data_IF_108424581229
#
_entry.id   IF_108424581229
#
_cell.length_a   1.000
_cell.length_b   1.000
_cell.length_c   1.000
_cell.angle_alpha   90.00
_cell.angle_beta   90.00
_cell.angle_gamma   90.00
#
_symmetry.space_group_name_H-M   'P 1'
#
loop_
_entity.id
_entity.type
_entity.pdbx_description
1 polymer ?
#
# COMPACT_ATOMS: atom_id res chain seq x y z
N UNK A 1 -63.47 0.04 34.22
CA UNK A 1 -64.43 0.65 33.05
C UNK A 1 -64.32 0.95 32.04
N UNK A 2 -64.50 0.62 30.65
CA UNK A 2 -65.35 0.23 29.88
C UNK A 2 -65.01 1.83 28.99
N UNK A 3 -64.29 0.86 27.42
CA UNK A 3 -64.85 1.68 25.99
C UNK A 3 -64.64 3.01 26.02
N UNK A 4 -64.67 3.58 24.84
CA UNK A 4 -64.27 2.88 23.37
C UNK A 4 -63.57 4.29 22.41
N UNK A 5 -63.08 4.04 21.53
CA UNK A 5 -63.20 3.79 19.88
C UNK A 5 -64.07 4.80 19.67
N UNK A 6 -63.28 5.98 18.58
CA UNK A 6 -64.51 6.44 17.21
C UNK A 6 -62.98 6.30 16.24
N UNK A 7 -63.58 5.53 14.65
CA UNK A 7 -63.07 5.10 13.84
C UNK A 7 -63.30 6.75 12.74
N UNK A 8 -63.11 7.25 12.10
CA UNK A 8 -62.84 8.20 10.97
C UNK A 8 -62.56 7.50 9.63
N UNK A 9 -62.52 7.06 9.04
CA UNK A 9 -62.13 6.59 7.50
C UNK A 9 -62.65 7.34 6.66
N UNK A 10 -61.84 6.48 5.20
CA UNK A 10 -62.08 7.12 3.58
C UNK A 10 -62.43 7.75 2.92
N UNK A 11 -61.70 7.95 1.93
CA UNK A 11 -61.95 7.73 0.09
C UNK A 11 -60.33 7.95 0.01
N UNK A 12 -60.04 6.88 -0.89
CA UNK A 12 -60.27 6.29 -1.89
C UNK A 12 -60.27 6.57 -3.50
N UNK A 13 -59.09 6.29 -4.14
CA UNK A 13 -58.78 6.73 -5.21
C UNK A 13 -58.11 5.41 -6.46
N UNK A 14 -59.10 4.36 -6.12
CA UNK A 14 -59.06 3.81 -7.35
C UNK A 14 -59.29 4.18 -8.68
N UNK A 15 -58.19 4.12 -10.10
CA UNK A 15 -58.86 3.50 -11.14
C UNK A 15 -57.13 3.05 -11.72
N UNK A 16 -57.17 1.56 -11.92
CA UNK A 16 -57.75 0.67 -12.71
C UNK A 16 -56.64 0.57 -13.95
N UNK A 17 -56.37 -0.64 -14.18
CA UNK A 17 -55.89 -1.30 -15.29
C UNK A 17 -54.82 -1.88 -15.61
N UNK A 18 -56.12 -3.64 -16.16
CA UNK A 18 -55.32 -4.66 -16.00
C UNK A 18 -54.39 -5.40 -16.90
N UNK A 19 -54.04 -6.97 -17.12
CA UNK A 19 -53.87 -7.68 -17.95
C UNK A 19 -52.23 -7.84 -18.02
N UNK A 20 -51.99 -8.85 -17.89
CA UNK A 20 -52.59 -10.31 -18.10
C UNK A 20 -51.80 -11.16 -17.49
N UNK A 21 -51.72 -12.83 -17.06
CA UNK A 21 -51.28 -13.96 -16.57
C UNK A 21 -50.15 -14.39 -17.21
N UNK A 22 -49.03 -14.13 -17.18
CA UNK A 22 -48.20 -15.46 -17.18
C UNK A 22 -46.98 -15.93 -16.22
N UNK A 23 -47.80 -16.96 -15.81
CA UNK A 23 -46.73 -17.87 -14.52
C UNK A 23 -45.67 -18.37 -15.55
N UNK A 24 -44.50 -18.38 -15.40
CA UNK A 24 -43.53 -19.67 -15.37
C UNK A 24 -42.32 -19.08 -15.15
N UNK A 25 -42.06 -20.61 -13.91
CA UNK A 25 -41.00 -20.75 -13.08
C UNK A 25 -39.63 -19.19 -12.97
N UNK A 26 -39.34 -18.91 -11.73
CA UNK A 26 -37.69 -17.80 -11.73
C UNK A 26 -37.14 -19.21 -10.83
N UNK A 27 -36.22 -19.82 -12.12
CA UNK A 27 -34.94 -20.40 -11.46
C UNK A 27 -34.01 -19.94 -10.75
N UNK A 28 -33.41 -20.56 -9.30
CA UNK A 28 -32.12 -19.89 -9.32
C UNK A 28 -31.26 -19.44 -10.14
N UNK A 29 -30.91 -18.29 -9.84
CA UNK A 29 -29.26 -17.40 -10.46
C UNK A 29 -28.75 -17.32 -9.36
N UNK A 30 -27.93 -18.33 -9.03
CA UNK A 30 -26.47 -17.48 -8.26
C UNK A 30 -25.88 -16.93 -9.66
N UNK A 31 -26.23 -15.56 -9.69
CA UNK A 31 -25.11 -14.64 -9.95
C UNK A 31 -25.33 -13.30 -10.00
N UNK A 32 -24.94 -13.03 -9.17
CA UNK A 32 -23.98 -11.30 -9.15
C UNK A 32 -22.35 -11.02 -8.29
N UNK A 33 -21.44 -11.16 -9.22
CA UNK A 33 -20.68 -10.64 -9.14
C UNK A 33 -19.63 -10.53 -8.00
N UNK A 34 -18.45 -11.75 -8.33
CA UNK A 34 -17.29 -12.17 -7.82
C UNK A 34 -16.83 -10.84 -8.87
N UNK A 35 -16.65 -9.58 -9.13
CA UNK A 35 -15.84 -8.58 -9.67
C UNK A 35 -14.83 -7.91 -9.01
N UNK A 36 -14.27 -8.75 -8.55
CA UNK A 36 -12.78 -8.18 -7.67
C UNK A 36 -11.53 -9.45 -7.46
N UNK A 37 -11.68 -10.25 -8.47
CA UNK A 37 -10.52 -11.36 -8.78
C UNK A 37 -9.61 -12.06 -9.54
N UNK A 38 -10.20 -10.70 -10.82
CA UNK A 38 -9.57 -10.57 -11.90
C UNK A 38 -8.18 -9.54 -11.87
N UNK A 39 -8.51 -8.71 -11.78
CA UNK A 39 -7.48 -7.62 -11.61
C UNK A 39 -6.25 -7.87 -10.82
N UNK A 40 -6.02 -8.71 -10.54
CA UNK A 40 -4.94 -9.21 -9.18
C UNK A 40 -3.56 -9.25 -9.81
N UNK A 41 -4.48 -10.93 -10.75
CA UNK A 41 -3.46 -11.82 -10.88
C UNK A 41 -2.32 -10.91 -12.95
N UNK A 42 -2.70 -10.28 -13.23
CA UNK A 42 -2.35 -9.72 -14.18
C UNK A 42 -0.91 -8.76 -13.69
N UNK A 43 -1.92 -7.93 -12.75
CA UNK A 43 -0.30 -6.69 -12.20
C UNK A 43 0.82 -7.62 -11.38
N UNK A 44 0.23 -9.07 -11.12
CA UNK A 44 1.64 -9.07 -10.21
C UNK A 44 2.46 -10.23 -11.19
N UNK A 45 2.19 -10.06 -12.19
CA UNK A 45 3.28 -10.68 -13.41
C UNK A 45 4.02 -9.88 -14.23
N UNK A 46 3.72 -8.39 -13.92
CA UNK A 46 4.59 -7.41 -14.67
C UNK A 46 5.56 -6.35 -13.90
N UNK A 47 5.55 -6.79 -12.62
CA UNK A 47 6.92 -5.74 -11.34
C UNK A 47 7.68 -5.68 -12.40
N UNK A 48 8.42 -4.48 -12.66
CA UNK A 48 9.31 -3.89 -12.91
C UNK A 48 10.27 -3.25 -11.70
N UNK A 49 11.51 -3.89 -11.60
CA UNK A 49 12.38 -3.52 -10.57
C UNK A 49 11.83 -1.81 -10.41
N UNK A 50 11.68 -1.11 -8.97
CA UNK A 50 11.66 0.47 -9.03
C UNK A 50 12.86 1.03 -9.82
N UNK A 51 12.70 2.33 -10.63
CA UNK A 51 13.58 2.81 -11.22
C UNK A 51 14.90 3.11 -10.14
N UNK A 52 15.90 3.06 -10.45
CA UNK A 52 17.46 3.11 -10.20
C UNK A 52 17.82 5.13 -10.79
N UNK A 53 17.91 5.95 -10.18
CA UNK A 53 19.13 7.12 -9.79
C UNK A 53 19.75 6.94 -9.07
N UNK A 54 20.77 6.87 -9.59
CA UNK A 54 22.20 7.43 -8.93
C UNK A 54 22.67 9.43 -8.60
N UNK A 55 22.51 9.27 -7.85
CA UNK A 55 23.11 10.70 -7.11
C UNK A 55 24.87 10.51 -6.24
N UNK A 56 25.00 11.55 -6.24
CA UNK A 56 26.87 11.95 -5.28
C UNK A 56 26.48 11.99 -4.30
N UNK A 57 26.77 11.81 -3.33
CA UNK A 57 27.05 11.82 -1.79
C UNK A 57 28.52 11.79 -1.57
N UNK A 58 29.10 12.79 -1.12
CA UNK A 58 30.26 13.14 -0.60
C UNK A 58 31.40 11.80 -1.24
N UNK A 59 31.39 12.08 -3.05
CA UNK A 59 32.21 11.53 -4.11
C UNK A 59 32.18 10.13 -3.93
N UNK A 60 30.94 9.87 -3.23
CA UNK A 60 30.54 8.42 -3.98
C UNK A 60 29.25 8.20 -4.33
N UNK A 61 28.54 7.44 -5.57
CA UNK A 61 27.82 7.24 -6.13
C UNK A 61 26.77 6.44 -5.52
N UNK A 62 25.88 7.12 -4.84
CA UNK A 62 24.28 6.02 -3.83
C UNK A 62 23.68 5.74 -4.99
N UNK A 63 23.32 4.71 -5.31
CA UNK A 63 22.05 4.42 -5.82
C UNK A 63 20.83 4.48 -5.05
N UNK A 64 19.88 4.99 -5.67
CA UNK A 64 18.74 5.27 -4.79
C UNK A 64 17.40 4.16 -5.50
N UNK A 65 16.63 3.24 -5.07
CA UNK A 65 15.05 3.11 -6.31
C UNK A 65 13.91 4.27 -5.38
N UNK A 66 13.56 4.42 -6.30
CA UNK A 66 12.47 5.13 -6.43
C UNK A 66 12.42 6.74 -6.98
N UNK A 67 11.29 7.83 -6.54
CA UNK A 67 11.20 8.97 -7.03
C UNK A 67 12.17 10.04 -6.40
N UNK A 68 13.18 10.69 -6.88
CA UNK A 68 13.74 11.56 -5.80
C UNK A 68 13.18 12.62 -6.04
N UNK A 69 12.57 13.28 -4.50
CA UNK A 69 11.45 14.29 -4.12
C UNK A 69 10.37 14.14 -3.50
N UNK A 70 10.09 12.36 -3.39
CA UNK A 70 8.75 11.62 -3.06
C UNK A 70 9.58 10.44 -1.74
N UNK A 71 9.85 9.89 -2.49
CA UNK A 71 10.05 8.49 -1.87
C UNK A 71 11.50 7.60 -2.20
N UNK A 72 12.65 6.84 -1.84
CA UNK A 72 13.37 6.73 -2.18
C UNK A 72 13.98 5.51 -0.95
N UNK A 73 14.26 4.18 -1.74
CA UNK A 73 15.34 2.96 -1.09
C UNK A 73 16.81 3.28 -1.58
N UNK A 74 17.59 3.47 -0.42
CA UNK A 74 19.35 3.64 -0.57
C UNK A 74 19.18 2.53 -0.95
N UNK A 75 19.71 1.66 -2.67
CA UNK A 75 19.94 0.75 -3.38
C UNK A 75 20.91 -0.42 -2.60
N UNK A 76 20.43 -1.44 -2.51
CA UNK A 76 21.45 -2.45 -1.52
C UNK A 76 21.04 -3.92 -2.00
N UNK A 77 22.43 -4.76 -1.90
CA UNK A 77 21.93 -5.89 -2.06
C UNK A 77 21.00 -6.79 -1.89
N UNK A 78 19.70 -7.28 -1.86
CA UNK A 78 19.19 -8.07 -1.14
C UNK A 78 19.46 -9.47 -1.24
N UNK A 79 19.83 -10.44 -0.32
CA UNK A 79 19.82 -11.83 -0.17
C UNK A 79 19.01 -12.49 0.13
N UNK A 80 18.70 -13.50 -0.11
CA UNK A 80 17.73 -14.55 0.77
C UNK A 80 18.57 -14.91 2.00
N UNK A 81 17.66 -15.48 2.85
CA UNK A 81 17.96 -15.34 4.54
C UNK A 81 18.90 -14.71 5.04
N UNK A 82 19.46 -13.63 4.62
CA UNK A 82 20.09 -12.68 4.96
C UNK A 82 19.75 -11.14 5.39
N UNK A 83 19.49 -10.83 6.67
CA UNK A 83 19.53 -9.95 7.46
C UNK A 83 20.37 -8.89 6.85
N UNK A 84 19.56 -7.51 6.17
CA UNK A 84 20.55 -6.56 5.69
C UNK A 84 19.51 -5.02 6.58
N UNK A 85 20.26 -4.38 6.87
CA UNK A 85 19.66 -3.44 6.82
C UNK A 85 19.71 -2.20 6.18
N UNK A 86 18.78 -1.36 5.73
CA UNK A 86 18.10 -0.75 4.44
C UNK A 86 17.81 0.74 4.74
N UNK A 87 18.33 1.91 4.21
CA UNK A 87 17.86 2.88 4.85
C UNK A 87 16.99 3.54 3.73
N UNK A 88 15.74 3.94 3.66
CA UNK A 88 14.11 4.86 3.19
C UNK A 88 14.85 6.26 3.73
N UNK A 89 14.64 7.47 2.43
CA UNK A 89 14.48 8.49 2.39
C UNK A 89 13.04 8.97 1.95
N UNK A 90 12.28 9.64 2.94
CA UNK A 90 10.91 10.25 2.44
C UNK A 90 11.29 12.09 2.71
N UNK A 91 10.88 12.50 1.60
CA UNK A 91 10.40 14.22 1.54
C UNK A 91 9.11 14.13 2.52
N UNK A 92 9.16 15.48 3.15
CA UNK A 92 7.74 15.74 3.44
C UNK A 92 6.78 16.39 2.82
N UNK A 93 6.79 16.93 2.07
CA UNK A 93 6.23 17.46 1.48
C UNK A 93 5.56 18.85 1.96
N UNK A 94 4.43 19.25 2.02
CA UNK A 94 3.62 20.00 2.70
C UNK A 94 3.85 19.59 4.61
N UNK A 95 3.66 18.52 4.98
CA UNK A 95 4.09 18.13 6.45
C UNK A 95 5.22 18.81 7.04
N UNK A 96 4.95 19.02 8.50
CA UNK A 96 5.98 19.16 9.34
C UNK A 96 6.76 18.13 9.70
N UNK A 97 8.23 18.22 9.11
CA UNK A 97 9.24 17.06 9.39
C UNK A 97 9.04 17.04 10.67
N UNK A 98 8.98 17.87 11.95
CA UNK A 98 9.14 17.18 13.13
C UNK A 98 8.09 16.45 13.83
N UNK A 99 6.74 16.69 13.31
CA UNK A 99 5.74 15.85 13.66
C UNK A 99 5.67 14.21 13.31
N UNK A 100 6.88 14.13 12.08
CA UNK A 100 6.68 12.54 11.82
C UNK A 100 7.91 12.19 12.56
N UNK A 101 8.88 13.05 12.80
CA UNK A 101 9.80 12.21 13.76
C UNK A 101 9.66 11.76 15.35
N UNK A 102 10.05 10.70 15.18
CA UNK A 102 9.45 9.29 16.35
C UNK A 102 8.34 8.36 15.45
N UNK A 103 7.90 8.35 15.18
CA UNK A 103 6.32 7.76 14.07
C UNK A 103 7.18 6.70 13.79
N UNK A 104 6.65 5.78 14.00
CA UNK A 104 6.95 4.10 13.65
C UNK A 104 6.25 3.73 12.08
N UNK A 105 7.26 3.38 10.99
CA UNK A 105 6.97 2.89 9.92
C UNK A 105 6.59 1.30 10.19
N UNK A 106 6.01 0.84 9.23
CA UNK A 106 5.52 -0.67 9.10
C UNK A 106 6.20 -0.88 7.65
N UNK A 107 6.82 -1.67 7.08
CA UNK A 107 6.91 -2.41 5.94
C UNK A 107 6.46 -3.55 5.78
N UNK A 108 5.94 -3.97 4.84
CA UNK A 108 5.21 -5.41 4.48
C UNK A 108 5.71 -6.06 3.11
N UNK A 109 5.92 -7.14 2.75
CA UNK A 109 6.39 -7.61 1.68
C UNK A 109 5.45 -8.57 0.82
N UNK A 110 5.54 -8.62 -0.97
CA UNK A 110 4.91 -9.71 -1.37
C UNK A 110 5.97 -9.69 -2.20
N UNK A 111 5.95 -10.99 -2.30
CA UNK A 111 6.83 -12.23 -2.93
C UNK A 111 6.38 -12.54 -4.46
N UNK A 112 7.16 -12.47 -5.46
CA UNK A 112 6.36 -12.80 -6.92
C UNK A 112 5.91 -14.21 -6.81
N UNK A 113 6.91 -14.98 -5.53
CA UNK A 113 6.62 -16.35 -5.80
C UNK A 113 5.57 -16.82 -5.15
N UNK A 114 4.77 -16.00 -4.40
CA UNK A 114 3.57 -16.09 -3.42
C UNK A 114 2.49 -14.71 -3.89
N UNK A 115 2.69 -14.91 -4.61
CA UNK A 115 1.28 -13.70 -5.37
C UNK A 115 -0.10 -13.73 -4.53
N UNK A 116 0.16 -13.08 -3.62
CA UNK A 116 -1.14 -13.13 -2.41
C UNK A 116 -1.00 -12.64 -1.59
N UNK A 117 -0.17 -13.19 -0.77
CA UNK A 117 0.09 -12.93 0.45
C UNK A 117 1.16 -11.59 0.64
N UNK A 118 0.33 -10.58 1.47
CA UNK A 118 1.35 -9.12 2.04
C UNK A 118 1.93 -10.36 3.44
N UNK A 119 3.09 -10.26 3.70
CA UNK A 119 3.82 -10.24 4.91
C UNK A 119 4.38 -9.16 5.57
N UNK A 120 4.40 -9.12 6.77
CA UNK A 120 5.00 -8.02 7.79
C UNK A 120 6.56 -9.00 7.91
N UNK A 121 7.63 -7.37 7.17
CA UNK A 121 8.64 -7.72 7.25
C UNK A 121 9.39 -7.21 8.42
N UNK A 122 9.46 -6.05 8.74
CA UNK A 122 10.00 -4.88 9.70
C UNK A 122 9.11 -3.96 10.33
N UNK A 123 9.68 -3.37 11.14
CA UNK A 123 9.17 -2.22 11.40
C UNK A 123 10.30 -1.37 11.72
N UNK A 124 10.25 0.33 11.43
CA UNK A 124 11.30 1.31 11.40
C UNK A 124 10.82 2.19 12.23
N UNK A 125 11.75 3.55 12.64
CA UNK A 125 11.50 4.65 13.34
C UNK A 125 11.40 5.61 12.27
N UNK A 126 10.82 6.90 12.36
CA UNK A 126 11.62 7.62 11.46
C UNK A 126 12.43 9.22 12.41
N UNK A 127 13.45 9.43 11.91
CA UNK A 127 14.53 10.07 12.23
C UNK A 127 14.64 10.90 11.48
N UNK A 128 15.84 12.03 11.77
CA UNK A 128 15.82 13.26 11.75
C UNK A 128 16.97 12.33 10.43
N UNK A 129 17.92 13.28 9.44
CA UNK A 129 18.96 12.93 8.49
C UNK A 129 20.18 13.34 9.37
N UNK A 130 21.42 12.24 9.24
CA UNK A 130 22.73 12.56 9.69
C UNK A 130 23.46 13.72 9.03
N UNK A 131 23.93 14.65 10.14
CA UNK A 131 24.65 16.21 9.32
C UNK A 131 25.74 15.61 7.96
N UNK A 132 25.89 14.58 7.42
CA UNK A 132 26.58 13.71 6.34
C UNK A 132 25.35 14.14 5.31
N UNK A 133 24.39 13.25 5.63
CA UNK A 133 22.87 13.54 4.76
C UNK A 133 22.63 14.35 4.19
N UNK A 134 22.48 15.78 5.03
CA UNK A 134 21.72 16.81 4.88
C UNK A 134 22.88 17.56 4.00
N UNK A 135 24.38 17.52 4.26
CA UNK A 135 25.12 17.82 3.15
C UNK A 135 25.14 17.71 1.26
N UNK A 136 24.72 16.23 1.55
CA UNK A 136 24.94 15.82 -0.11
C UNK A 136 23.48 15.32 -0.66
N UNK A 137 22.00 15.46 0.27
CA UNK A 137 21.00 15.49 -0.24
C UNK A 137 20.46 16.35 -0.83
N UNK A 138 19.45 16.73 -1.65
CA UNK A 138 18.96 17.32 -2.34
C UNK A 138 17.65 17.93 -1.22
N UNK A 139 17.56 19.10 -1.05
CA UNK A 139 16.38 19.03 -0.02
C UNK A 139 16.12 18.77 1.35
N UNK A 140 17.37 18.17 1.69
CA UNK A 140 17.75 17.79 2.80
C UNK A 140 16.96 18.46 3.89
N UNK A 141 16.58 19.50 4.19
CA UNK A 141 15.42 20.05 5.02
C UNK A 141 14.26 19.85 4.99
N UNK A 142 13.83 19.19 4.24
CA UNK A 142 12.42 18.74 4.07
C UNK A 142 12.27 17.00 3.67
N UNK A 143 13.72 16.51 4.59
CA UNK A 143 13.41 14.90 4.48
C UNK A 143 13.80 14.30 6.13
N UNK A 144 13.37 12.98 5.67
CA UNK A 144 13.51 12.43 7.12
C UNK A 144 13.77 10.98 6.51
N UNK A 145 14.59 10.21 7.30
CA UNK A 145 14.65 8.72 6.63
C UNK A 145 14.34 7.72 8.09
N UNK A 146 14.30 6.32 7.82
CA UNK A 146 14.26 5.41 8.42
C UNK A 146 14.84 4.38 8.05
N UNK A 147 15.39 3.50 9.00
CA UNK A 147 15.96 2.20 9.01
C UNK A 147 15.33 1.09 9.26
N UNK A 148 15.42 0.33 8.20
CA UNK A 148 14.67 -1.45 9.15
C UNK A 148 15.75 -2.72 8.58
N UNK A 149 15.57 -3.85 9.60
CA UNK A 149 16.16 -4.93 8.88
C UNK A 149 15.09 -5.81 8.31
N UNK A 150 15.75 -6.22 6.87
CA UNK A 150 14.50 -7.26 6.03
C UNK A 150 15.34 -8.31 6.29
N UNK A 151 14.75 -9.75 6.05
CA UNK A 151 15.22 -11.02 5.95
C UNK A 151 14.51 -11.33 4.65
N UNK A 152 14.47 -11.52 3.62
CA UNK A 152 14.04 -11.59 2.49
C UNK A 152 13.96 -13.62 2.57
N UNK A 153 12.81 -13.94 2.49
CA UNK A 153 12.63 -15.75 2.67
C UNK A 153 12.47 -16.59 1.21
N UNK A 154 13.13 -15.70 0.29
CA UNK A 154 12.88 -16.40 -1.07
C UNK A 154 13.29 -15.26 -2.13
N UNK A 155 13.97 -15.86 -3.12
CA UNK A 155 14.46 -15.26 -4.42
C UNK A 155 13.33 -14.79 -5.27
N UNK A 156 13.72 -13.65 -6.08
CA UNK A 156 13.02 -13.25 -7.03
C UNK A 156 12.59 -11.75 -7.02
N UNK A 157 11.66 -11.46 -7.48
CA UNK A 157 10.96 -9.99 -7.05
C UNK A 157 10.47 -9.63 -6.07
N UNK A 158 10.51 -9.10 -4.92
CA UNK A 158 9.84 -8.33 -4.05
C UNK A 158 8.63 -6.69 -4.08
N UNK A 159 7.69 -7.12 -4.15
CA UNK A 159 7.32 -5.50 -3.78
C UNK A 159 7.31 -5.31 -2.28
N UNK A 160 7.88 -4.11 -1.84
CA UNK A 160 7.72 -4.04 -0.43
C UNK A 160 7.06 -2.72 -0.18
N UNK A 161 5.92 -2.38 0.64
CA UNK A 161 4.84 -1.21 0.86
C UNK A 161 5.49 -0.77 2.74
N UNK A 162 5.84 0.57 2.67
CA UNK A 162 5.55 1.35 3.64
C UNK A 162 4.27 1.91 3.92
N UNK A 163 3.81 1.48 5.58
CA UNK A 163 2.86 2.13 5.99
C UNK A 163 3.51 2.89 7.25
N UNK A 164 2.75 4.02 7.11
CA UNK A 164 2.40 4.95 8.81
C UNK A 164 1.22 4.87 8.65
N UNK A 165 0.47 4.65 9.83
CA UNK A 165 -0.41 4.52 10.86
C UNK A 165 -2.03 4.23 9.53
N UNK A 166 -1.15 3.28 9.10
CA UNK A 166 -2.07 2.77 7.74
C UNK A 166 -2.05 2.98 6.74
N UNK A 167 -1.50 4.23 6.45
CA UNK A 167 -1.70 5.31 5.03
C UNK A 167 -0.28 4.44 4.56
N UNK A 168 -0.29 4.41 3.34
CA UNK A 168 1.02 4.05 2.41
C UNK A 168 1.60 5.14 1.74
N UNK A 169 2.97 4.96 2.42
CA UNK A 169 3.93 6.46 1.96
C UNK A 169 4.50 6.45 0.82
N UNK A 170 4.94 4.38 0.41
CA UNK A 170 5.48 4.39 -0.76
C UNK A 170 5.51 2.98 -0.82
N UNK A 171 5.65 2.52 -2.29
CA UNK A 171 6.50 1.40 -3.07
C UNK A 171 7.64 1.08 -3.40
N UNK A 172 8.62 -0.12 -3.35
CA UNK A 172 9.75 -0.25 -3.76
C UNK A 172 9.35 -1.45 -4.53
N UNK A 173 9.82 -1.64 -5.44
CA UNK A 173 10.11 -3.31 -5.93
C UNK A 173 11.72 -3.76 -6.44
N UNK A 174 11.98 -4.81 -5.23
CA UNK A 174 13.30 -4.98 -5.90
C UNK A 174 13.28 -6.35 -6.04
N UNK A 175 14.96 -7.04 -6.18
CA UNK A 175 15.35 -8.22 -6.76
C UNK A 175 16.35 -8.93 -5.24
N UNK A 176 15.82 -9.89 -4.85
CA UNK A 176 16.13 -10.81 -4.33
C UNK A 176 17.02 -12.10 -4.94
N UNK A 177 18.52 -11.76 -3.96
CA UNK A 177 19.11 -12.79 -4.83
C UNK A 177 19.66 -14.27 -4.34
N UNK A 178 19.84 -14.81 -4.91
CA UNK A 178 20.46 -16.52 -4.05
C UNK A 178 21.32 -15.55 -2.79
N UNK A 179 21.79 -16.79 -2.17
CA UNK A 179 23.37 -16.48 -0.93
C UNK A 179 24.21 -16.42 -1.97
#
# INVERSE_FOLDING_TARGET
MKRSLFIGAITLGLLIGCSNEGSKDIEENEQDTIASSEKSTEELKTWNVTTQNSIQIKNENVDLLGEIGDYVLRSDVFRIETEGLYTWYLWTQDQNKEDLIGKKVSIKGISEKNKGEEMHLSDGEIQELSEDEILSLPDSDRMVKFEAKITPLREGRWKLKTYLENNLLGTTVISVQAK
#
